data_IF_785973614873
#
_entry.id   IF_785973614873
#
_cell.length_a   1.000
_cell.length_b   1.000
_cell.length_c   1.000
_cell.angle_alpha   90.00
_cell.angle_beta   90.00
_cell.angle_gamma   90.00
#
_symmetry.space_group_name_H-M   'P 1'
#
loop_
_entity.id
_entity.type
_entity.pdbx_description
1 polymer ?
#
# COMPACT_ATOMS: atom_id res chain seq x y z
N UNK A 1 11.23 12.26 -3.62
CA UNK A 1 10.25 11.39 -3.69
C UNK A 1 11.12 9.81 -2.73
N UNK A 2 10.02 9.25 -2.60
CA UNK A 2 10.95 7.59 -2.06
C UNK A 2 11.25 6.65 -2.71
N UNK A 3 12.22 5.96 -2.27
CA UNK A 3 12.92 5.35 -3.09
C UNK A 3 13.35 4.05 -2.55
N UNK A 4 13.05 3.07 -2.95
CA UNK A 4 12.68 1.41 -2.95
C UNK A 4 14.41 1.16 -2.66
N UNK A 5 14.76 1.38 -3.54
CA UNK A 5 16.42 0.84 -3.32
C UNK A 5 17.43 1.27 -2.01
N UNK A 6 16.81 2.02 -1.92
CA UNK A 6 17.65 2.95 0.12
C UNK A 6 16.49 2.52 0.88
N UNK A 7 15.40 1.78 0.54
CA UNK A 7 14.30 1.10 1.63
C UNK A 7 15.37 0.00 1.64
N UNK A 8 15.40 -0.72 0.72
CA UNK A 8 16.10 -2.09 1.12
C UNK A 8 17.25 -1.64 1.14
N UNK A 9 18.38 -1.19 0.86
CA UNK A 9 19.77 -0.87 1.28
C UNK A 9 19.97 -0.94 2.52
N UNK A 10 18.95 -0.12 3.52
CA UNK A 10 18.65 -0.12 4.98
C UNK A 10 18.42 -1.74 5.78
N UNK A 11 17.21 -2.11 4.79
CA UNK A 11 16.39 -3.39 5.25
C UNK A 11 18.08 -3.93 5.28
N UNK A 12 18.68 -5.00 3.97
CA UNK A 12 20.06 -5.68 4.09
C UNK A 12 20.90 -5.19 5.39
N UNK A 13 20.73 -3.68 5.69
CA UNK A 13 22.29 -3.17 6.27
C UNK A 13 22.16 -4.21 7.41
N UNK A 14 21.32 -4.15 8.14
CA UNK A 14 20.08 -4.97 9.27
C UNK A 14 20.53 -6.23 9.63
N UNK A 15 20.72 -7.06 7.89
CA UNK A 15 20.47 -8.41 8.27
C UNK A 15 21.13 -9.16 9.07
N UNK A 16 21.51 -9.77 10.32
CA UNK A 16 22.01 -10.66 11.19
C UNK A 16 22.72 -9.41 11.94
N UNK A 17 22.22 -8.10 12.11
CA UNK A 17 23.40 -6.99 13.19
C UNK A 17 22.33 -6.35 14.24
N UNK A 18 21.00 -6.87 14.09
CA UNK A 18 20.23 -6.20 14.75
C UNK A 18 19.46 -7.38 15.69
N UNK A 19 19.22 -7.37 16.90
CA UNK A 19 18.50 -8.43 17.24
C UNK A 19 16.93 -8.50 17.12
N UNK A 20 15.69 -8.96 17.46
CA UNK A 20 14.48 -9.45 17.41
C UNK A 20 13.90 -8.64 19.14
N UNK A 21 13.41 -7.76 19.52
CA UNK A 21 12.68 -7.78 20.62
C UNK A 21 11.40 -6.67 20.34
N UNK A 22 9.97 -7.02 20.80
CA UNK A 22 9.17 -5.94 20.69
C UNK A 22 8.90 -4.88 22.03
N UNK A 23 9.74 -4.92 23.08
CA UNK A 23 9.86 -4.46 24.40
C UNK A 23 10.16 -2.70 23.64
N UNK A 24 9.42 -2.35 24.53
CA UNK A 24 9.80 -0.84 24.95
C UNK A 24 11.12 -0.43 26.11
N UNK A 25 11.88 0.37 25.99
CA UNK A 25 11.92 1.06 24.25
C UNK A 25 13.32 0.19 23.21
N UNK A 26 13.44 -0.71 24.06
CA UNK A 26 14.61 -1.43 22.54
C UNK A 26 14.00 -1.87 22.05
N UNK A 27 12.56 -1.95 21.27
CA UNK A 27 12.01 -1.95 19.61
C UNK A 27 12.61 -1.11 18.65
N UNK A 28 12.63 0.28 19.07
CA UNK A 28 13.21 1.44 18.65
C UNK A 28 14.96 1.55 18.31
N UNK A 29 15.63 0.07 19.02
CA UNK A 29 17.01 0.45 18.40
C UNK A 29 17.77 1.04 19.55
N UNK A 30 19.22 1.24 19.08
CA UNK A 30 19.92 0.93 17.87
C UNK A 30 20.22 -1.13 17.99
N UNK A 31 20.37 -1.67 19.38
CA UNK A 31 20.83 -2.97 19.12
C UNK A 31 19.43 -4.11 18.78
N UNK A 32 18.10 -3.68 18.92
CA UNK A 32 17.00 -4.42 18.48
C UNK A 32 15.92 -3.64 17.32
N UNK A 33 14.83 -4.50 17.67
CA UNK A 33 13.96 -3.80 16.30
C UNK A 33 12.91 -5.06 16.54
N UNK A 34 11.53 -4.41 16.25
CA UNK A 34 10.80 -5.49 16.00
C UNK A 34 10.27 -5.55 14.79
N UNK A 35 9.13 -6.06 14.00
CA UNK A 35 8.64 -6.42 12.58
C UNK A 35 8.18 -5.18 12.03
N UNK A 36 7.44 -4.43 12.99
CA UNK A 36 6.86 -2.97 12.49
C UNK A 36 7.63 -1.77 12.51
N UNK A 37 9.04 -1.61 13.35
CA UNK A 37 10.00 -0.62 13.61
C UNK A 37 10.74 -0.69 12.66
N UNK A 38 11.60 -2.12 12.35
CA UNK A 38 12.28 -2.56 11.48
C UNK A 38 11.42 -1.79 9.92
N UNK A 39 10.13 -1.80 9.94
CA UNK A 39 9.33 -1.25 8.28
C UNK A 39 9.62 0.36 8.31
N UNK A 40 8.86 0.64 9.40
CA UNK A 40 9.15 2.07 9.57
C UNK A 40 10.38 2.77 9.36
N UNK A 41 11.60 2.23 10.02
CA UNK A 41 12.48 3.01 9.65
C UNK A 41 13.34 2.43 8.33
N UNK A 42 13.25 1.46 7.77
CA UNK A 42 13.25 1.06 6.33
C UNK A 42 12.46 2.07 5.17
N UNK A 43 11.80 2.50 5.72
CA UNK A 43 10.33 3.67 5.05
C UNK A 43 10.92 5.22 5.33
N UNK A 44 11.59 5.41 6.37
CA UNK A 44 12.29 6.44 6.72
C UNK A 44 13.28 6.90 5.76
N UNK A 45 14.13 5.41 5.59
CA UNK A 45 15.47 5.22 5.11
C UNK A 45 15.04 5.76 3.45
N UNK A 46 14.17 4.65 2.86
CA UNK A 46 13.63 5.15 1.80
C UNK A 46 13.09 6.64 1.39
N UNK A 47 12.88 7.64 2.55
CA UNK A 47 12.30 8.99 2.23
C UNK A 47 11.13 9.03 1.67
N UNK A 48 10.09 7.40 2.64
CA UNK A 48 8.81 7.20 2.50
C UNK A 48 8.10 8.15 3.19
N UNK A 49 8.41 8.05 4.71
CA UNK A 49 8.28 8.87 5.54
C UNK A 49 9.36 9.59 6.08
N UNK A 50 9.05 10.92 6.77
CA UNK A 50 9.72 11.64 7.10
C UNK A 50 10.96 11.30 8.13
N UNK A 51 11.69 12.38 8.65
CA UNK A 51 12.73 11.53 9.69
C UNK A 51 12.39 11.58 11.20
N UNK A 52 11.47 12.44 11.19
CA UNK A 52 10.48 13.09 12.54
C UNK A 52 9.64 11.95 12.85
N UNK A 53 9.41 11.45 11.84
CA UNK A 53 8.23 10.20 12.02
C UNK A 53 7.88 9.43 13.36
N UNK A 54 7.25 9.25 13.81
CA UNK A 54 7.31 8.49 15.01
C UNK A 54 6.87 7.16 15.22
N UNK A 55 8.11 6.16 15.56
CA UNK A 55 7.76 4.89 14.87
C UNK A 55 6.86 4.08 15.88
N UNK A 56 5.77 3.70 14.91
CA UNK A 56 4.46 3.08 15.54
C UNK A 56 4.93 1.75 15.23
N UNK A 57 3.75 0.86 15.20
CA UNK A 57 3.41 -0.67 15.13
C UNK A 57 2.80 -1.03 14.07
N UNK A 58 2.22 -2.34 14.14
CA UNK A 58 1.41 -2.88 12.63
C UNK A 58 0.16 -1.97 12.96
N UNK A 59 -0.55 -1.65 13.42
CA UNK A 59 -1.68 -1.25 13.65
C UNK A 59 -1.93 0.36 12.60
N UNK A 60 -0.57 1.35 13.10
CA UNK A 60 -0.51 2.51 12.38
C UNK A 60 -0.09 2.05 10.80
N UNK A 61 0.77 1.31 10.78
CA UNK A 61 1.30 0.90 9.55
C UNK A 61 -0.10 0.33 8.39
N UNK A 62 -1.13 -0.29 9.01
CA UNK A 62 -2.29 -0.33 8.07
C UNK A 62 -2.91 1.44 7.85
N UNK A 63 -3.12 2.26 9.13
CA UNK A 63 -3.01 3.51 8.58
C UNK A 63 -2.83 4.04 7.68
N UNK A 64 -1.08 4.14 7.67
CA UNK A 64 -0.62 4.38 6.27
C UNK A 64 -1.42 4.36 4.84
N UNK A 65 -2.34 3.88 4.54
CA UNK A 65 -3.29 3.23 3.68
C UNK A 65 -3.74 4.64 3.02
N UNK A 66 -3.33 4.91 1.44
CA UNK A 66 -4.37 5.75 1.04
C UNK A 66 -3.40 7.40 1.39
N UNK A 67 -2.07 6.82 2.02
CA UNK A 67 -1.02 8.51 2.16
C UNK A 67 -0.19 8.13 1.69
N UNK A 68 1.14 7.03 2.25
CA UNK A 68 1.96 6.14 2.01
C UNK A 68 2.29 5.17 1.51
N UNK A 69 1.08 4.16 1.68
CA UNK A 69 0.61 3.14 0.89
C UNK A 69 -0.21 3.31 -0.12
N UNK A 70 -0.27 2.03 -1.14
CA UNK A 70 -1.59 2.01 -1.61
C UNK A 70 -1.37 0.21 -1.35
N UNK A 71 -3.01 -0.26 -1.54
CA UNK A 71 -3.12 -1.74 -1.14
C UNK A 71 -2.85 -2.52 -2.83
N UNK A 72 -2.14 -3.49 -2.60
CA UNK A 72 -1.98 -4.03 -3.45
C UNK A 72 -3.00 -5.67 -3.33
N UNK A 73 -3.95 -6.13 -4.09
CA UNK A 73 -4.79 -6.64 -3.60
C UNK A 73 -4.58 -8.21 -3.72
N UNK A 74 -3.71 -8.79 -4.88
CA UNK A 74 -3.35 -9.91 -5.40
C UNK A 74 -1.56 -10.15 -4.75
N UNK A 75 -1.87 -11.50 -4.24
CA UNK A 75 -0.47 -11.84 -4.03
C UNK A 75 0.81 -11.81 -5.76
N UNK A 76 0.26 -12.22 -6.37
CA UNK A 76 0.31 -12.23 -8.28
C UNK A 76 0.93 -10.87 -8.18
N UNK A 77 0.46 -9.47 -7.96
CA UNK A 77 0.71 -8.36 -8.13
C UNK A 77 1.98 -7.96 -7.34
N UNK A 78 2.33 -8.33 -6.42
CA UNK A 78 3.88 -8.09 -5.39
C UNK A 78 4.66 -7.82 -5.98
N UNK A 79 5.72 -7.15 -5.90
CA UNK A 79 7.14 -6.82 -6.21
C UNK A 79 7.96 -6.49 -5.26
N UNK A 80 9.43 -6.34 -5.71
CA UNK A 80 10.12 -5.71 -4.36
C UNK A 80 10.07 -4.30 -3.97
N UNK A 81 10.40 -4.48 -2.88
CA UNK A 81 9.74 -3.32 -2.39
C UNK A 81 8.19 -3.09 -1.05
N UNK A 82 7.85 -3.90 -1.84
CA UNK A 82 6.07 -3.99 -1.61
C UNK A 82 6.17 -4.26 0.10
N UNK A 83 5.52 -4.48 0.85
CA UNK A 83 4.93 -4.54 2.32
C UNK A 83 3.72 -5.58 2.50
N UNK A 84 4.25 -6.41 3.46
CA UNK A 84 3.16 -7.53 3.79
C UNK A 84 3.04 -7.18 5.04
N UNK A 85 1.55 -6.74 5.51
CA UNK A 85 1.48 -6.97 6.87
C UNK A 85 0.25 -7.86 6.90
N UNK A 86 0.65 -9.39 8.33
CA UNK A 86 -0.23 -9.91 8.36
C UNK A 86 -0.96 -9.36 9.73
N UNK A 87 -2.03 -10.54 9.85
CA UNK A 87 -2.83 -10.06 11.25
C UNK A 87 -3.88 -8.85 10.48
N UNK A 88 -5.02 -9.12 11.47
CA UNK A 88 -6.46 -8.36 11.08
C UNK A 88 -6.15 -6.95 11.67
N UNK A 89 -6.64 -5.83 10.50
CA UNK A 89 -6.68 -4.33 10.84
C UNK A 89 -7.47 -3.81 12.13
N UNK A 90 -6.88 -3.61 13.35
CA UNK A 90 -7.55 -3.18 14.50
C UNK A 90 -7.46 -4.46 15.62
N UNK A 91 -6.77 -5.69 15.27
CA UNK A 91 -6.51 -6.85 16.03
C UNK A 91 -4.77 -7.21 16.13
N UNK A 92 -3.94 -6.62 15.28
CA UNK A 92 -2.87 -6.65 15.12
C UNK A 92 -1.52 -6.33 16.00
N UNK A 93 -2.29 -5.71 17.48
CA UNK A 93 -1.22 -5.50 18.17
C UNK A 93 -0.21 -6.49 18.97
N UNK A 94 1.27 -6.09 19.19
CA UNK A 94 2.08 -7.54 19.98
C UNK A 94 1.86 -8.58 18.46
N UNK A 95 2.10 -9.76 19.57
CA UNK A 95 2.05 -10.68 19.05
C UNK A 95 1.02 -11.25 17.57
N UNK A 96 0.34 -10.46 17.25
CA UNK A 96 -1.06 -10.49 16.69
C UNK A 96 -0.62 -10.12 15.55
N UNK A 97 0.10 -9.11 14.71
CA UNK A 97 0.31 -8.79 13.72
C UNK A 97 1.93 -9.06 13.61
N UNK A 98 2.19 -9.27 12.09
CA UNK A 98 3.84 -9.24 11.88
C UNK A 98 3.79 -8.39 10.16
N UNK A 99 4.97 -7.98 9.96
CA UNK A 99 4.88 -7.60 8.52
C UNK A 99 6.48 -7.70 8.43
N UNK A 100 6.86 -6.92 7.08
CA UNK A 100 8.06 -7.07 6.22
C UNK A 100 8.10 -6.47 5.14
N UNK A 101 9.15 -6.69 4.03
CA UNK A 101 9.25 -6.65 2.98
C UNK A 101 9.92 -7.45 1.99
N UNK A 102 8.80 -7.73 0.45
CA UNK A 102 9.61 -8.41 -0.16
C UNK A 102 10.94 -7.82 -0.81
N UNK A 103 11.68 -8.66 -0.95
CA UNK A 103 12.68 -8.55 -2.08
C UNK A 103 12.59 -8.70 -3.57
N UNK A 104 11.67 -9.69 -3.71
CA UNK A 104 10.71 -10.19 -4.53
C UNK A 104 9.62 -10.73 -4.52
N UNK A 105 8.62 -11.53 -5.57
CA UNK A 105 7.81 -12.26 -5.47
C UNK A 105 8.68 -13.47 -4.66
N UNK A 106 8.00 -14.27 -3.30
CA UNK A 106 8.61 -15.85 -3.11
C UNK A 106 9.73 -15.35 -2.21
N UNK A 107 10.15 -13.97 -1.87
CA UNK A 107 11.33 -13.60 -0.80
C UNK A 107 10.95 -12.35 -0.20
N UNK A 108 11.27 -12.18 1.18
CA UNK A 108 10.77 -11.39 2.07
C UNK A 108 12.15 -10.84 3.05
N UNK A 109 12.59 -10.03 3.66
CA UNK A 109 13.06 -9.38 4.49
C UNK A 109 12.72 -8.85 5.61
N UNK A 110 12.79 -9.60 6.80
CA UNK A 110 11.92 -8.87 8.07
C UNK A 110 12.57 -9.27 9.23
N UNK A 111 12.44 -8.57 10.25
CA UNK A 111 12.79 -8.36 12.14
C UNK A 111 11.69 -9.35 12.48
N UNK A 112 11.99 -10.57 12.85
CA UNK A 112 10.98 -11.71 13.18
C UNK A 112 11.69 -12.49 14.51
N UNK A 113 11.03 -13.09 15.34
CA UNK A 113 11.27 -13.49 16.72
C UNK A 113 12.23 -14.84 16.25
N UNK A 114 11.69 -15.68 15.04
CA UNK A 114 12.30 -17.30 15.00
C UNK A 114 13.97 -17.12 14.50
N UNK A 115 14.21 -15.90 13.87
CA UNK A 115 15.86 -15.74 13.25
C UNK A 115 16.29 -14.47 14.62
N UNK A 116 15.61 -14.71 15.29
CA UNK A 116 16.34 -13.79 16.67
C UNK A 116 16.70 -12.01 15.80
N UNK A 117 16.56 -11.56 14.36
CA UNK A 117 17.37 -10.89 13.98
C UNK A 117 16.67 -10.27 12.76
N UNK A 118 16.71 -9.44 12.08
CA UNK A 118 16.45 -8.99 10.29
C UNK A 118 16.67 -10.38 9.79
N UNK A 119 16.25 -11.37 9.27
CA UNK A 119 16.54 -11.97 7.84
C UNK A 119 15.74 -11.99 6.73
N UNK A 120 16.55 -13.37 5.78
CA UNK A 120 15.46 -13.06 4.38
C UNK A 120 15.20 -14.46 4.40
N UNK A 121 13.84 -14.57 4.06
CA UNK A 121 12.92 -15.93 3.69
C UNK A 121 12.04 -15.84 2.99
N UNK A 122 12.47 -16.91 1.97
CA UNK A 122 12.64 -17.45 0.57
C UNK A 122 11.62 -18.72 0.66
N UNK A 123 11.41 -19.21 -1.11
CA UNK A 123 10.75 -20.38 -1.07
C UNK A 123 11.64 -21.60 -0.70
N UNK A 124 12.68 -21.30 -0.71
CA UNK A 124 14.00 -22.91 0.19
C UNK A 124 14.06 -22.23 1.18
N UNK A 125 13.50 -21.57 2.05
CA UNK A 125 13.64 -21.30 3.62
C UNK A 125 12.26 -20.84 4.24
N UNK A 126 11.43 -21.42 3.51
CA UNK A 126 9.64 -21.68 4.29
C UNK A 126 9.04 -20.52 4.48
N UNK A 127 9.33 -19.34 3.11
CA UNK A 127 8.57 -17.97 3.55
C UNK A 127 6.74 -18.54 4.21
N UNK A 128 6.13 -19.82 3.46
CA UNK A 128 5.08 -20.18 3.85
C UNK A 128 4.90 -20.24 5.47
N UNK A 129 6.02 -20.55 6.42
CA UNK A 129 6.02 -20.26 7.62
C UNK A 129 5.42 -18.95 8.58
N UNK A 130 5.85 -17.59 7.40
CA UNK A 130 5.54 -16.26 7.09
C UNK A 130 4.33 -15.92 7.09
N UNK A 131 3.71 -16.02 5.47
CA UNK A 131 3.15 -15.56 4.48
C UNK A 131 2.52 -16.79 4.13
N UNK A 132 1.47 -16.87 4.48
CA UNK A 132 0.03 -17.69 3.47
C UNK A 132 0.45 -17.66 1.97
N UNK A 133 1.02 -16.45 1.20
CA UNK A 133 1.10 -16.31 -0.45
C UNK A 133 -0.09 -16.19 -0.96
N UNK A 134 -1.07 -15.33 -0.17
CA UNK A 134 -2.73 -15.72 -0.48
C UNK A 134 -2.89 -14.71 0.21
N UNK A 135 -3.86 -13.65 -0.79
CA UNK A 135 -4.72 -12.25 0.05
C UNK A 135 -5.88 -12.94 0.79
N UNK A 136 -5.97 -12.63 2.32
CA UNK A 136 -7.02 -12.77 3.14
C UNK A 136 -6.96 -11.60 4.06
N UNK A 137 -8.07 -11.54 5.10
CA UNK A 137 -8.16 -10.11 6.15
C UNK A 137 -6.87 -10.49 7.06
N UNK A 138 -6.41 -10.97 7.61
CA UNK A 138 -5.03 -11.75 8.06
C UNK A 138 -4.03 -11.16 6.87
N UNK A 139 -3.76 -11.43 5.97
CA UNK A 139 -2.63 -10.73 4.82
C UNK A 139 -2.86 -10.07 3.94
N UNK A 140 -2.18 -8.89 4.05
CA UNK A 140 -2.55 -8.29 3.00
C UNK A 140 -1.45 -7.62 2.58
N UNK A 141 -0.70 -6.94 1.27
CA UNK A 141 -0.06 -6.25 0.55
C UNK A 141 -0.10 -4.96 0.39
N UNK A 142 0.85 -4.21 0.53
CA UNK A 142 1.17 -2.68 0.16
C UNK A 142 2.18 -1.99 -0.35
N UNK A 143 1.99 -0.73 -1.68
CA UNK A 143 3.27 -0.18 -2.56
C UNK A 143 3.46 0.90 -1.69
N UNK A 144 4.84 0.97 -0.87
CA UNK A 144 5.43 2.46 -0.89
C UNK A 144 5.30 3.30 -1.88
N UNK A 145 4.63 4.17 -1.89
CA UNK A 145 4.77 5.33 -2.85
C UNK A 145 4.96 6.59 -2.63
N UNK A 146 5.08 7.12 -1.37
CA UNK A 146 5.58 8.10 -0.95
C UNK A 146 4.94 9.03 -0.65
N UNK A 147 4.88 10.13 0.32
CA UNK A 147 4.17 10.91 0.67
C UNK A 147 3.99 12.07 -0.40
N UNK A 148 4.57 12.46 -1.43
CA UNK A 148 4.08 12.71 -2.79
C UNK A 148 4.16 11.63 -4.02
N UNK A 149 3.50 10.98 -3.75
CA UNK A 149 2.28 9.88 -4.84
C UNK A 149 1.44 10.66 -4.68
N UNK A 150 1.03 12.01 -5.06
CA UNK A 150 -0.19 11.94 -6.27
C UNK A 150 -0.29 10.39 -6.72
N UNK A 151 -1.51 9.93 -6.85
CA UNK A 151 -1.82 8.45 -7.33
C UNK A 151 -1.00 8.16 -8.22
N UNK A 152 -1.03 6.77 -9.25
CA UNK A 152 -0.54 6.44 -10.70
C UNK A 152 -1.96 7.39 -11.34
N UNK A 153 -2.43 8.83 -11.11
CA UNK A 153 -2.53 9.61 -12.12
C UNK A 153 -1.62 9.59 -13.57
N UNK A 154 -1.98 8.34 -14.06
CA UNK A 154 -1.92 8.62 -16.05
C UNK A 154 -2.44 9.86 -16.22
N UNK A 155 -1.60 10.66 -16.64
CA UNK A 155 -2.05 11.86 -17.62
C UNK A 155 -2.72 11.49 -18.76
N UNK A 156 -4.14 11.45 -19.45
CA UNK A 156 -4.81 10.59 -20.79
C UNK A 156 -5.95 11.72 -20.94
N UNK A 157 -5.32 12.23 -21.90
CA UNK A 157 -7.25 13.07 -22.43
C UNK A 157 -7.92 11.64 -22.92
N UNK A 158 -9.01 11.86 -22.77
CA UNK A 158 -10.19 10.49 -23.77
C UNK A 158 -11.32 11.04 -23.33
N UNK A 159 -12.42 10.13 -24.36
CA UNK A 159 -13.40 10.41 -23.87
C UNK A 159 -13.94 8.23 -23.38
N UNK A 160 -15.04 9.00 -22.35
CA UNK A 160 -15.66 7.62 -22.02
C UNK A 160 -17.09 7.49 -22.24
N UNK A 161 -17.55 6.13 -22.31
CA UNK A 161 -18.63 5.82 -22.79
C UNK A 161 -19.21 5.08 -21.29
N UNK A 162 -20.36 5.77 -20.79
CA UNK A 162 -20.95 5.53 -19.81
C UNK A 162 -22.14 3.75 -19.76
N UNK A 163 -21.55 2.61 -19.30
CA UNK A 163 -22.84 1.53 -19.45
C UNK A 163 -23.57 1.52 -18.46
N UNK A 164 -23.30 1.60 -17.02
CA UNK A 164 -23.82 1.38 -16.18
C UNK A 164 -23.93 3.04 -15.01
N UNK A 165 -24.97 3.08 -14.89
CA UNK A 165 -25.49 4.55 -13.84
C UNK A 165 -24.33 4.32 -12.78
N UNK A 166 -23.37 5.02 -12.38
CA UNK A 166 -22.10 5.21 -11.88
C UNK A 166 -21.71 6.65 -11.00
N UNK A 167 -21.97 6.62 -9.74
CA UNK A 167 -21.48 7.93 -9.07
C UNK A 167 -20.39 8.88 -9.76
N UNK A 168 -20.32 10.03 -9.35
CA UNK A 168 -19.36 11.22 -9.50
C UNK A 168 -19.28 11.63 -7.94
N UNK A 169 -17.72 11.40 -7.63
CA UNK A 169 -17.29 11.55 -6.60
C UNK A 169 -16.41 12.77 -5.77
N UNK A 170 -16.38 13.21 -4.90
CA UNK A 170 -15.34 14.57 -4.22
C UNK A 170 -13.86 14.30 -4.73
N UNK A 171 -13.92 12.79 -4.01
CA UNK A 171 -12.67 12.47 -4.23
C UNK A 171 -12.34 10.95 -4.64
N UNK A 172 -11.00 10.27 -4.92
CA UNK A 172 -11.37 8.58 -5.68
C UNK A 172 -11.37 7.32 -4.61
N UNK A 173 -12.86 7.84 -3.61
CA UNK A 173 -12.92 7.08 -2.73
C UNK A 173 -14.09 6.55 -2.82
N UNK A 174 -14.67 5.24 -2.48
CA UNK A 174 -15.94 4.69 -2.02
C UNK A 174 -16.66 5.90 -1.17
N UNK A 175 -15.86 6.17 -0.61
CA UNK A 175 -16.71 6.61 1.07
C UNK A 175 -16.99 8.37 0.98
N UNK A 176 -16.11 8.65 -0.22
CA UNK A 176 -16.21 10.24 -0.32
C UNK A 176 -17.86 10.56 -1.17
N UNK A 177 -18.32 11.84 -0.85
CA UNK A 177 -19.42 12.76 -1.03
C UNK A 177 -19.46 12.16 -2.29
N UNK A 178 -20.65 11.86 -2.57
CA UNK A 178 -21.71 11.86 -3.91
C UNK A 178 -21.83 13.21 -4.35
N UNK A 179 -21.56 13.99 -5.84
CA UNK A 179 -22.03 15.31 -6.17
C UNK A 179 -22.93 14.82 -7.78
N UNK A 180 -22.45 13.79 -8.73
CA UNK A 180 -23.72 13.75 -9.60
C UNK A 180 -23.62 12.29 -9.57
N UNK A 181 -24.33 11.77 -10.60
CA UNK A 181 -24.42 10.71 -11.48
C UNK A 181 -24.43 10.60 -12.85
N UNK A 182 -23.88 9.85 -13.20
CA UNK A 182 -23.75 9.80 -14.85
C UNK A 182 -24.68 8.38 -14.61
N UNK A 183 -25.68 8.55 -15.94
CA UNK A 183 -26.63 7.44 -16.41
C UNK A 183 -25.89 6.59 -17.63
N UNK A 184 -26.39 5.51 -18.18
CA UNK A 184 -25.78 5.09 -19.24
C UNK A 184 -26.33 5.54 -20.28
N UNK A 185 -24.81 5.16 -21.59
CA UNK A 185 -24.88 6.08 -23.01
C UNK A 185 -24.88 7.96 -22.62
N UNK A 186 -24.21 8.41 -21.08
CA UNK A 186 -23.32 9.48 -21.22
C UNK A 186 -22.08 9.29 -21.81
N UNK A 187 -21.61 10.60 -21.98
CA UNK A 187 -20.36 10.72 -22.45
C UNK A 187 -19.48 11.72 -21.21
N UNK A 188 -18.23 11.25 -20.95
CA UNK A 188 -17.24 11.80 -19.90
C UNK A 188 -16.25 12.05 -21.24
N UNK A 189 -15.64 13.59 -20.70
CA UNK A 189 -14.87 14.00 -21.04
C UNK A 189 -13.34 14.00 -19.95
N UNK A 190 -12.37 12.95 -19.68
CA UNK A 190 -11.65 13.38 -18.87
C UNK A 190 -10.06 13.46 -19.13
N UNK A 191 -9.18 13.90 -18.32
CA UNK A 191 -7.86 14.46 -18.39
C UNK A 191 -6.73 13.25 -17.45
N UNK A 192 -7.16 12.59 -16.99
CA UNK A 192 -6.68 11.91 -15.62
C UNK A 192 -7.36 10.49 -15.62
N UNK A 193 -6.54 9.34 -15.31
CA UNK A 193 -6.78 7.75 -15.04
C UNK A 193 -6.39 7.13 -13.40
N UNK A 194 -6.82 7.18 -12.54
CA UNK A 194 -5.79 6.83 -11.02
C UNK A 194 -6.17 5.41 -11.05
N UNK A 195 -5.49 4.52 -10.11
CA UNK A 195 -6.37 3.45 -9.23
C UNK A 195 -6.05 3.95 -7.69
N UNK A 196 -7.39 3.73 -6.85
CA UNK A 196 -7.47 3.74 -5.73
C UNK A 196 -8.38 3.26 -4.96
N UNK A 197 -8.22 2.54 -3.78
CA UNK A 197 -9.66 1.77 -2.79
C UNK A 197 -9.58 0.16 -3.59
N UNK A 198 -8.91 -0.45 -4.51
CA UNK A 198 -9.21 -1.22 -5.70
C UNK A 198 -10.20 -1.39 -6.36
N UNK A 199 -10.27 0.57 -7.49
CA UNK A 199 -11.15 0.72 -8.20
C UNK A 199 -10.33 1.31 -9.05
N UNK A 200 -10.78 1.60 -10.64
CA UNK A 200 -9.73 2.30 -11.45
C UNK A 200 -10.60 3.70 -11.71
N UNK A 201 -10.20 4.90 -11.63
CA UNK A 201 -11.40 6.16 -11.84
C UNK A 201 -10.73 6.77 -13.00
N UNK A 202 -11.52 7.46 -13.63
CA UNK A 202 -11.50 8.63 -14.38
C UNK A 202 -11.85 9.98 -13.49
N UNK A 203 -10.93 11.31 -14.18
CA UNK A 203 -10.67 12.24 -13.56
C UNK A 203 -11.20 13.32 -14.36
N UNK A 204 -11.75 14.58 -13.95
CA UNK A 204 -12.02 15.98 -15.32
C UNK A 204 -11.91 16.80 -13.97
N UNK A 205 -12.08 18.19 -14.47
CA UNK A 205 -12.60 19.06 -13.98
C UNK A 205 -14.36 19.66 -14.19
N UNK A 206 -15.31 19.63 -13.64
CA UNK A 206 -16.90 19.57 -13.62
C UNK A 206 -17.31 20.73 -14.10
N UNK A 207 -17.84 20.89 -15.39
CA UNK A 207 -17.83 22.54 -15.68
C UNK A 207 -18.80 23.47 -14.77
N UNK A 208 -19.46 22.83 -14.23
CA UNK A 208 -20.66 23.83 -13.50
C UNK A 208 -19.91 24.37 -11.93
N UNK A 209 -18.80 23.29 -11.70
CA UNK A 209 -18.43 23.34 -10.22
C UNK A 209 -16.78 23.51 -10.60
N UNK A 210 -16.39 23.81 -11.62
CA UNK A 210 -15.15 24.10 -11.35
C UNK A 210 -13.78 23.18 -10.41
N UNK A 211 -14.40 22.23 -9.77
CA UNK A 211 -14.06 21.14 -8.72
C UNK A 211 -13.29 19.94 -9.75
N UNK A 212 -12.31 19.24 -9.32
CA UNK A 212 -11.69 18.21 -9.80
C UNK A 212 -12.63 17.24 -9.28
N UNK A 213 -13.49 16.67 -10.40
CA UNK A 213 -14.37 15.28 -9.75
C UNK A 213 -13.81 13.42 -10.70
N UNK A 214 -14.46 12.61 -9.62
CA UNK A 214 -13.83 11.43 -10.17
C UNK A 214 -14.64 10.24 -10.15
N UNK A 215 -14.66 9.61 -10.93
CA UNK A 215 -15.85 8.28 -10.97
C UNK A 215 -15.03 6.80 -11.63
N UNK A 216 -15.62 6.20 -11.15
CA UNK A 216 -15.25 4.79 -10.96
C UNK A 216 -15.33 4.18 -12.29
N UNK A 217 -14.85 3.97 -13.46
CA UNK A 217 -14.95 2.98 -14.43
C UNK A 217 -14.45 1.49 -14.48
N UNK A 218 -14.13 0.92 -13.35
CA UNK A 218 -13.85 -0.37 -13.11
C UNK A 218 -12.99 -0.55 -11.98
N UNK A 219 -12.41 -1.82 -11.93
CA UNK A 219 -11.73 -2.54 -10.01
C UNK A 219 -10.68 -3.28 -11.22
N UNK A 220 -9.87 -3.41 -10.30
CA UNK A 220 -8.41 -3.96 -10.35
C UNK A 220 -8.86 -5.42 -10.53
N UNK A 221 -10.04 -6.28 -10.16
CA UNK A 221 -10.10 -7.88 -10.69
C UNK A 221 -10.58 -7.99 -12.26
N UNK A 222 -10.93 -6.81 -12.80
CA UNK A 222 -10.80 -6.54 -14.70
C UNK A 222 -12.32 -6.51 -14.86
N UNK A 223 -13.72 -6.34 -13.75
CA UNK A 223 -15.05 -5.45 -13.79
C UNK A 223 -14.54 -4.07 -14.78
N UNK A 224 -14.98 -3.85 -15.48
CA UNK A 224 -15.71 -2.84 -16.32
C UNK A 224 -16.97 -2.25 -16.43
N UNK A 225 -17.60 -1.11 -16.29
CA UNK A 225 -18.86 -0.50 -16.48
C UNK A 225 -18.47 0.68 -17.13
N UNK A 226 -17.72 1.28 -17.66
CA UNK A 226 -17.27 2.66 -18.39
C UNK A 226 -16.12 1.61 -19.11
N UNK A 227 -16.42 2.06 -20.57
CA UNK A 227 -15.37 2.28 -21.90
C UNK A 227 -14.76 3.30 -21.77
N UNK A 228 -12.92 3.59 -21.85
CA UNK A 228 -12.10 4.56 -21.51
C UNK A 228 -11.23 4.16 -22.26
#
# INVERSE_FOLDING_TARGET
MGNIEKMIEFAQSKKGKVGYSMAYPDRLGPEYMDCSSFVYYSLIAGGFLPSTNIIGNTESLYKLKGSVFREIYNYKDVKRGDIFIRGVEGKSYGAFGHTGIFLRKGSIIHCNYTNRSVSINDESSYITYYLDCKRSEEERYFRPIGADSRWTEKIKNGIAYVREATNVRSAPSTKSQIVALYQPKDVIYYDRLLENEGYLWLSYIGLSSGKRRYVAYGDTRGNRWIDV
#
